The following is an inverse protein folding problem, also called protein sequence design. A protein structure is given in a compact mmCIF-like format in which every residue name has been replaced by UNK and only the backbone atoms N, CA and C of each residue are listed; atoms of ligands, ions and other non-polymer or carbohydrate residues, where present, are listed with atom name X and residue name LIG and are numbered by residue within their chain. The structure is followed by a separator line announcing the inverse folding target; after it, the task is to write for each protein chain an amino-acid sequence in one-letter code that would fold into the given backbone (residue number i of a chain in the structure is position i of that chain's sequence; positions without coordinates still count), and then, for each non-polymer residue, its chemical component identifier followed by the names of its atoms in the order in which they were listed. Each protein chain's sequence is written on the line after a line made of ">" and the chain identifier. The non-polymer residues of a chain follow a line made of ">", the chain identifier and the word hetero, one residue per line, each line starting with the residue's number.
data_IF_756819400081
#
_entry.id   IF_756819400081
#
_cell.length_a   1.000
_cell.length_b   1.000
_cell.length_c   1.000
_cell.angle_alpha   90.00
_cell.angle_beta   90.00
_cell.angle_gamma   90.00
#
_symmetry.space_group_name_H-M   'P 1'
#
loop_
_entity.id
_entity.type
_entity.pdbx_description
1 polymer ?
#
# COMPACT_ATOMS: atom_id res chain seq x y z
N UNK A 1 -3.60 -8.50 38.06
CA UNK A 1 -2.95 -6.96 37.91
C UNK A 1 -1.63 -7.86 36.68
N UNK A 2 -1.59 -8.29 35.98
CA UNK A 2 -1.16 -8.16 34.58
C UNK A 2 -1.71 -8.50 33.37
N UNK A 3 -2.05 -7.27 32.54
CA UNK A 3 -3.36 -7.83 31.36
C UNK A 3 -2.37 -6.96 30.28
N UNK A 4 -1.85 -5.57 30.32
CA UNK A 4 -1.43 -4.89 29.04
C UNK A 4 0.14 -5.76 28.31
N UNK A 5 0.86 -6.25 28.43
CA UNK A 5 1.68 -6.41 27.34
C UNK A 5 1.24 -8.50 26.57
N UNK A 6 -0.24 -8.64 26.85
CA UNK A 6 -0.40 -9.58 25.93
C UNK A 6 -1.66 -8.58 24.88
N UNK A 7 -1.96 -7.74 25.55
CA UNK A 7 -3.28 -6.77 24.76
C UNK A 7 -2.45 -5.68 23.26
N UNK A 8 -0.70 -4.86 23.68
CA UNK A 8 -0.01 -4.90 23.05
C UNK A 8 0.73 -5.58 21.91
N UNK A 9 0.67 -6.61 22.38
CA UNK A 9 1.45 -7.74 21.52
C UNK A 9 0.45 -7.99 20.34
N UNK A 10 -0.93 -8.47 20.92
CA UNK A 10 -2.30 -8.49 19.92
C UNK A 10 -2.27 -7.73 18.95
N UNK A 11 -2.30 -6.22 19.10
CA UNK A 11 -2.78 -5.03 18.60
C UNK A 11 -1.31 -5.25 17.82
N UNK A 12 0.42 -5.50 18.09
CA UNK A 12 1.10 -4.99 16.46
C UNK A 12 0.54 -6.14 15.62
N UNK A 13 0.14 -7.80 16.05
CA UNK A 13 0.77 -8.95 15.13
C UNK A 13 -1.19 -8.02 14.89
N UNK A 14 -1.73 -7.73 14.63
CA UNK A 14 -3.79 -7.42 14.01
C UNK A 14 -2.73 -6.30 12.76
N UNK A 15 -1.90 -5.64 13.33
CA UNK A 15 -1.53 -4.52 12.47
C UNK A 15 -0.76 -5.35 11.48
N UNK A 16 0.10 -5.99 11.58
CA UNK A 16 1.62 -6.89 11.26
C UNK A 16 0.44 -7.20 9.45
N UNK A 17 -0.72 -8.44 10.22
CA UNK A 17 -1.67 -8.74 9.39
C UNK A 17 -2.32 -8.15 8.73
N UNK A 18 -2.96 -7.35 9.03
CA UNK A 18 -3.45 -6.22 7.93
C UNK A 18 -2.91 -5.48 6.76
N UNK A 19 -1.36 -4.92 7.41
CA UNK A 19 -0.70 -4.99 6.05
C UNK A 19 -0.38 -5.60 5.07
N UNK A 20 -0.09 -7.17 5.86
CA UNK A 20 0.22 -7.90 4.64
C UNK A 20 -0.73 -8.29 4.07
N UNK A 21 -1.95 -8.65 4.28
CA UNK A 21 -3.50 -8.28 3.49
C UNK A 21 -3.01 -7.36 2.99
N UNK A 22 -3.07 -5.87 2.91
CA UNK A 22 -2.98 -4.74 2.29
C UNK A 22 -1.94 -5.29 0.95
N UNK A 23 -0.52 -5.76 1.11
CA UNK A 23 0.63 -5.82 0.47
C UNK A 23 -0.46 -7.51 -0.27
N UNK A 24 -0.76 -8.13 -0.36
CA UNK A 24 -1.13 -9.57 -1.45
C UNK A 24 -2.16 -9.20 -1.86
N UNK A 25 -3.39 -8.00 -1.42
CA UNK A 25 -4.70 -7.63 -2.11
C UNK A 25 -3.89 -6.59 -3.72
N UNK A 26 -2.81 -6.18 -2.82
CA UNK A 26 -2.79 -5.68 -4.14
C UNK A 26 -1.52 -6.11 -5.18
N UNK A 27 -1.06 -7.45 -4.76
CA UNK A 27 -0.29 -7.95 -5.87
C UNK A 27 -0.99 -9.04 -6.48
N UNK A 28 -2.11 -9.26 -5.97
CA UNK A 28 -3.19 -9.99 -6.30
C UNK A 28 -3.97 -9.24 -7.87
N UNK A 29 -4.58 -7.56 -7.80
CA UNK A 29 -4.84 -6.88 -8.72
C UNK A 29 -3.28 -6.30 -9.43
N UNK A 30 -2.69 -7.02 -9.16
CA UNK A 30 -1.30 -6.77 -10.26
C UNK A 30 -1.08 -7.97 -11.29
N UNK A 31 -1.33 -9.23 -10.58
CA UNK A 31 -1.11 -10.45 -11.36
C UNK A 31 -2.41 -10.50 -11.96
N UNK A 32 -3.84 -9.77 -11.71
CA UNK A 32 -4.86 -9.70 -12.57
C UNK A 32 -4.61 -8.91 -13.91
N UNK A 33 -4.10 -7.25 -13.87
CA UNK A 33 -3.24 -6.67 -14.57
C UNK A 33 -2.88 -7.13 -15.32
N UNK A 34 -1.85 -8.03 -15.19
CA UNK A 34 -0.39 -8.64 -15.95
C UNK A 34 -0.72 -9.56 -16.62
N UNK A 35 -2.10 -10.26 -16.54
CA UNK A 35 -2.43 -11.40 -17.19
C UNK A 35 -3.16 -10.99 -18.70
N UNK A 36 -4.14 -9.74 -18.45
CA UNK A 36 -4.51 -9.04 -19.44
C UNK A 36 -4.38 -7.24 -19.42
N UNK A 37 -3.31 -7.11 -19.56
CA UNK A 37 -2.89 -5.33 -19.34
C UNK A 37 -3.95 -5.06 -20.17
N UNK A 38 -4.74 -3.16 -20.01
CA UNK A 38 -5.33 -2.63 -20.84
C UNK A 38 -4.75 -1.45 -21.15
N UNK A 39 -5.63 -0.68 -21.02
CA UNK A 39 -4.90 0.91 -21.60
C UNK A 39 -4.63 1.25 -20.72
N UNK A 40 -3.16 2.20 -20.74
CA UNK A 40 -2.48 3.01 -19.28
C UNK A 40 -1.90 4.14 -20.21
N UNK A 41 -2.17 5.30 -19.39
CA UNK A 41 -1.33 6.41 -19.80
C UNK A 41 -0.91 6.78 -17.97
N UNK A 42 0.63 7.44 -18.00
CA UNK A 42 1.45 7.67 -16.95
C UNK A 42 2.03 8.72 -17.57
N UNK A 43 2.57 9.91 -16.70
CA UNK A 43 3.45 11.13 -16.79
C UNK A 43 4.77 10.40 -15.76
N UNK A 44 5.59 9.95 -17.13
CA UNK A 44 7.19 10.07 -16.41
C UNK A 44 7.97 10.97 -17.15
N UNK A 45 8.91 11.59 -16.02
CA UNK A 45 9.21 12.80 -16.54
C UNK A 45 11.01 12.22 -17.48
N UNK A 46 11.25 12.99 -18.38
CA UNK A 46 12.60 13.01 -18.96
C UNK A 46 12.49 12.14 -20.53
N UNK A 47 11.55 11.41 -20.98
CA UNK A 47 11.39 10.71 -22.41
C UNK A 47 10.44 11.01 -23.08
N UNK A 48 11.23 11.41 -24.62
CA UNK A 48 9.69 11.63 -25.47
C UNK A 48 10.55 10.75 -27.16
N UNK A 49 9.44 9.90 -27.50
CA UNK A 49 8.18 9.62 -27.06
C UNK A 49 8.05 8.74 -25.87
N UNK A 50 6.64 9.29 -25.16
CA UNK A 50 6.75 8.67 -23.18
C UNK A 50 6.25 6.94 -23.78
N UNK A 51 7.46 6.27 -22.90
CA UNK A 51 6.57 4.44 -23.41
C UNK A 51 5.73 4.31 -22.55
N UNK A 52 4.09 3.35 -23.11
CA UNK A 52 3.93 2.96 -22.54
C UNK A 52 3.87 2.64 -21.34
N UNK A 53 2.68 3.00 -20.18
CA UNK A 53 3.12 2.24 -18.55
C UNK A 53 2.84 0.99 -18.42
N UNK A 54 4.08 0.08 -18.06
CA UNK A 54 4.26 -1.67 -18.01
C UNK A 54 3.75 -1.79 -16.88
N UNK A 55 3.61 -3.27 -16.52
CA UNK A 55 3.24 -3.50 -15.21
C UNK A 55 4.44 -3.70 -14.35
N UNK A 56 5.55 -3.12 -14.39
CA UNK A 56 6.10 -3.33 -13.65
C UNK A 56 6.61 -1.83 -12.78
N UNK A 57 6.28 -0.87 -13.72
CA UNK A 57 5.75 0.81 -13.82
C UNK A 57 4.45 0.63 -12.64
N UNK A 58 3.38 0.54 -12.83
CA UNK A 58 2.35 -0.18 -11.90
C UNK A 58 2.56 -0.86 -10.71
N UNK A 59 3.48 -1.81 -10.77
CA UNK A 59 3.89 -2.37 -9.56
C UNK A 59 4.84 -1.64 -8.30
N UNK A 60 5.53 -0.51 -9.28
CA UNK A 60 6.32 0.20 -8.47
C UNK A 60 5.50 1.73 -7.90
N UNK A 61 4.44 1.99 -8.65
CA UNK A 61 3.57 2.74 -8.01
C UNK A 61 2.81 2.34 -6.98
N UNK A 62 2.03 1.02 -6.96
CA UNK A 62 1.67 0.83 -5.76
C UNK A 62 1.84 0.31 -4.17
N UNK A 63 3.42 0.28 -4.72
CA UNK A 63 3.96 -0.89 -3.67
C UNK A 63 5.31 -0.13 -3.46
N UNK A 64 5.31 1.27 -3.33
CA UNK A 64 5.91 2.44 -2.92
C UNK A 64 6.48 2.53 -1.52
N UNK A 65 6.17 1.48 -0.54
CA UNK A 65 6.12 1.94 0.94
C UNK A 65 7.64 2.25 1.14
N UNK A 66 8.66 1.42 0.84
CA UNK A 66 9.96 1.37 1.28
C UNK A 66 10.65 2.72 1.34
N UNK A 67 11.28 3.08 2.59
CA UNK A 67 12.38 4.11 2.87
C UNK A 67 13.35 3.59 1.43
N UNK A 68 13.98 4.79 0.44
CA UNK A 68 15.00 4.92 -0.17
C UNK A 68 16.23 5.41 0.20
N UNK A 69 17.55 5.30 0.54
CA UNK A 69 18.75 5.97 0.95
C UNK A 69 18.59 7.37 0.12
N UNK A 70 19.20 8.05 1.56
CA UNK A 70 18.73 9.90 1.19
C UNK A 70 17.46 10.38 0.93
N UNK A 71 16.39 9.79 1.13
CA UNK A 71 14.79 10.57 1.04
C UNK A 71 14.61 11.36 1.69
N UNK A 72 14.10 12.30 2.22
CA UNK A 72 13.63 12.91 3.31
C UNK A 72 11.87 11.93 3.68
N UNK A 73 11.87 11.33 4.24
CA UNK A 73 10.73 10.62 4.60
C UNK A 73 9.30 11.27 4.93
N UNK A 74 9.11 12.67 4.82
CA UNK A 74 8.19 13.57 4.67
C UNK A 74 7.88 13.82 3.13
N UNK A 75 8.62 13.52 1.90
CA UNK A 75 8.50 13.83 0.82
C UNK A 75 7.61 12.66 0.48
N UNK A 76 6.84 13.40 -0.18
CA UNK A 76 5.97 12.02 -0.99
C UNK A 76 6.16 12.36 -2.45
N UNK A 77 6.50 10.71 -2.93
CA UNK A 77 6.81 10.38 -4.35
C UNK A 77 5.18 10.28 -5.43
N UNK A 78 5.59 10.93 -6.00
CA UNK A 78 4.06 10.57 -6.89
C UNK A 78 4.26 10.31 -8.11
N UNK A 79 3.36 9.00 -8.55
CA UNK A 79 2.98 8.09 -9.71
C UNK A 79 1.90 8.70 -10.45
N UNK A 80 2.06 9.48 -11.43
CA UNK A 80 0.52 9.96 -11.95
C UNK A 80 0.02 9.38 -12.81
N UNK A 81 -0.67 8.45 -13.35
CA UNK A 81 -1.59 7.38 -14.32
C UNK A 81 -2.92 7.33 -14.32
N UNK A 82 -3.35 6.94 -15.15
CA UNK A 82 -4.57 6.42 -15.79
C UNK A 82 -4.88 4.71 -16.22
N UNK A 83 -5.10 4.25 -15.97
CA UNK A 83 -5.58 2.67 -16.40
C UNK A 83 -7.25 2.15 -16.18
N UNK A 84 -7.11 1.70 -17.74
CA UNK A 84 -8.65 1.85 -18.20
C UNK A 84 -8.84 0.57 -17.45
N UNK A 85 -9.68 -0.09 -16.65
CA UNK A 85 -10.09 -0.79 -15.82
C UNK A 85 -11.31 -1.49 -16.30
N UNK A 86 -11.64 -3.28 -16.15
CA UNK A 86 -12.88 -3.46 -16.38
C UNK A 86 -13.43 -3.88 -15.22
N UNK A 87 -14.55 -4.66 -15.28
CA UNK A 87 -15.40 -4.73 -13.30
C UNK A 87 -14.34 -5.71 -13.22
N UNK A 88 -14.02 -6.89 -13.32
CA UNK A 88 -12.78 -7.29 -12.61
C UNK A 88 -11.75 -6.86 -11.49
N UNK A 89 -10.48 -5.96 -12.50
CA UNK A 89 -9.75 -4.78 -12.09
C UNK A 89 -10.60 -3.79 -10.82
N UNK A 90 -11.52 -3.49 -11.58
CA UNK A 90 -12.63 -2.24 -10.77
C UNK A 90 -12.91 -2.73 -9.24
N UNK A 91 -13.50 -4.12 -9.08
CA UNK A 91 -13.49 -5.10 -7.69
C UNK A 91 -12.29 -5.39 -7.28
N UNK A 92 -11.77 -5.77 -7.53
CA UNK A 92 -10.18 -5.77 -7.36
C UNK A 92 -9.40 -4.32 -6.15
N UNK A 93 -9.59 -3.18 -7.12
CA UNK A 93 -9.19 -1.85 -6.77
C UNK A 93 -10.12 -1.60 -5.35
N UNK A 94 -11.21 -2.04 -5.22
CA UNK A 94 -11.98 -1.75 -4.30
C UNK A 94 -11.85 -2.39 -2.79
N UNK A 95 -11.24 -3.90 -2.96
CA UNK A 95 -10.52 -4.96 -2.45
C UNK A 95 -9.21 -4.47 -1.98
N UNK A 96 -8.78 -4.03 -2.59
CA UNK A 96 -7.46 -2.82 -2.02
C UNK A 96 -7.54 -2.10 -1.03
N UNK A 97 -8.30 -0.79 -1.58
CA UNK A 97 -9.13 0.35 -0.78
C UNK A 97 -9.92 -0.14 0.61
N UNK A 98 -10.49 -1.37 0.87
CA UNK A 98 -10.97 -1.60 1.84
C UNK A 98 -9.95 -2.22 2.96
N UNK A 99 -8.96 -2.96 2.41
CA UNK A 99 -7.88 -2.97 3.03
C UNK A 99 -6.90 -2.20 3.45
N UNK A 100 -6.80 -0.96 2.51
CA UNK A 100 -6.33 0.46 3.19
C UNK A 100 -6.63 0.87 4.25
N UNK A 101 -8.68 0.84 4.52
CA UNK A 101 -8.83 1.49 5.09
C UNK A 101 -9.00 1.08 6.85
N UNK A 102 -9.21 -0.79 6.43
CA UNK A 102 -8.78 -1.69 7.84
C UNK A 102 -7.63 -1.29 8.61
N UNK A 103 -6.32 -1.24 7.54
CA UNK A 103 -4.84 -1.05 8.03
C UNK A 103 -5.05 0.60 9.07
N UNK A 104 -5.15 1.46 8.33
CA UNK A 104 -5.54 2.63 9.17
C UNK A 104 -6.24 2.77 10.29
N UNK A 105 -7.40 1.99 10.08
CA UNK A 105 -8.43 1.95 11.06
C UNK A 105 -7.14 1.10 12.39
N UNK A 106 -7.02 0.33 11.84
CA UNK A 106 -5.53 -0.24 13.26
C UNK A 106 -4.74 0.45 13.91
N UNK A 107 -4.52 1.80 12.82
CA UNK A 107 -3.13 2.49 12.55
C UNK A 107 -3.80 3.47 14.14
N UNK A 108 -5.07 4.00 13.90
CA UNK A 108 -5.66 4.74 14.86
C UNK A 108 -6.15 4.23 16.17
N UNK A 109 -6.71 2.85 15.99
CA UNK A 109 -6.97 2.18 17.20
C UNK A 109 -5.78 2.23 18.36
N UNK A 110 -4.54 1.77 17.55
CA UNK A 110 -3.15 1.92 18.66
C UNK A 110 -2.85 3.16 18.87
N UNK A 111 -2.97 3.96 18.05
CA UNK A 111 -2.56 5.53 18.49
C UNK A 111 -3.54 6.22 19.69
N UNK A 112 -4.50 5.97 19.56
CA UNK A 112 -5.72 5.74 21.06
C UNK A 112 -5.64 5.50 22.18
N UNK A 113 -4.97 4.03 22.18
CA UNK A 113 -5.16 3.20 22.99
C UNK A 113 -3.92 3.32 23.67
N UNK A 114 -2.45 3.23 22.76
CA UNK A 114 -1.23 3.03 23.56
C UNK A 114 -0.57 3.93 22.89
N UNK A 115 -0.52 4.96 22.84
CA UNK A 115 0.75 6.28 22.10
C UNK A 115 2.04 6.19 21.75
N UNK A 116 2.87 5.14 23.01
CA UNK A 116 4.15 4.81 22.64
C UNK A 116 4.42 3.63 22.27
N UNK A 117 3.45 2.39 21.70
CA UNK A 117 3.71 0.87 21.54
C UNK A 117 4.07 1.66 19.87
N UNK A 118 3.42 2.68 19.27
CA UNK A 118 4.08 3.16 18.13
C UNK A 118 5.51 3.45 17.60
N UNK A 119 5.54 3.83 19.04
CA UNK A 119 7.11 4.42 19.09
C UNK A 119 8.58 3.41 19.06
N UNK A 120 8.10 2.30 19.64
CA UNK A 120 8.85 1.44 19.70
C UNK A 120 8.53 0.56 18.34
N UNK A 121 7.63 0.81 17.88
CA UNK A 121 7.34 -0.25 15.92
C UNK A 121 8.52 0.25 15.64
N UNK A 122 9.28 2.12 15.54
CA UNK A 122 10.33 3.05 14.86
C UNK A 122 11.69 2.36 15.25
N UNK A 123 11.72 1.69 15.97
CA UNK A 123 13.06 1.80 16.73
C UNK A 123 14.04 0.31 16.49
#
# INVERSE_FOLDING_TARGET
>A
MTQEPATSYRLLAELEAAFDQLIERTERLLATYAVAPTQAWAFQAGEEPQPKPTTEWLRRALLDYWYIDGQDGRTTRSHIGLIAANEALMAQVAEVNAAKAEFAAYLARIKAAHPPLLAEIKA
#
